data_IF_355375661837
#
_entry.id   IF_355375661837
#
_cell.length_a   1.000
_cell.length_b   1.000
_cell.length_c   1.000
_cell.angle_alpha   90.00
_cell.angle_beta   90.00
_cell.angle_gamma   90.00
#
_symmetry.space_group_name_H-M   'P 1'
#
loop_
_entity.id
_entity.type
_entity.pdbx_description
1 polymer ?
#
# COMPACT_ATOMS: atom_id res chain seq x y z
N UNK A 1 -13.88 -6.17 -3.69
CA UNK A 1 -12.77 -5.48 -3.09
C UNK A 1 -11.84 -5.99 -2.43
N UNK A 2 -12.37 -6.51 -1.19
CA UNK A 2 -11.12 -7.52 -0.46
C UNK A 2 -9.95 -8.36 -1.30
N UNK A 3 -10.87 -9.44 -1.79
CA UNK A 3 -10.04 -10.40 -2.79
C UNK A 3 -9.19 -9.69 -3.85
N UNK A 4 -9.67 -8.53 -4.80
CA UNK A 4 -8.95 -8.17 -5.59
C UNK A 4 -7.59 -7.46 -4.94
N UNK A 5 -7.64 -6.38 -4.19
CA UNK A 5 -6.75 -6.10 -3.06
C UNK A 5 -5.53 -7.24 -2.74
N UNK A 6 -5.77 -7.92 -2.26
CA UNK A 6 -5.02 -9.33 -2.16
C UNK A 6 -4.16 -9.95 -3.77
N UNK A 7 -5.23 -10.09 -4.60
CA UNK A 7 -4.40 -10.12 -5.38
C UNK A 7 -3.67 -9.00 -6.00
N UNK A 8 -3.64 -8.06 -5.85
CA UNK A 8 -2.89 -6.66 -6.64
C UNK A 8 -1.80 -6.74 -5.86
N UNK A 9 -1.81 -7.48 -4.28
CA UNK A 9 -0.88 -7.02 -3.72
C UNK A 9 0.17 -7.70 -4.35
N UNK A 10 -0.08 -8.62 -4.45
CA UNK A 10 0.60 -10.05 -4.68
C UNK A 10 1.36 -9.81 -5.96
N UNK A 11 0.35 -9.49 -7.26
CA UNK A 11 1.00 -8.79 -8.18
C UNK A 11 1.73 -7.49 -8.52
N UNK A 12 1.91 -6.51 -7.17
CA UNK A 12 2.71 -5.66 -6.86
C UNK A 12 4.05 -5.99 -6.40
N UNK A 13 3.86 -6.94 -5.99
CA UNK A 13 5.47 -7.48 -5.36
C UNK A 13 6.10 -8.45 -6.42
N UNK A 14 5.25 -9.20 -7.08
CA UNK A 14 5.88 -10.02 -7.53
C UNK A 14 5.42 -10.26 -9.32
N UNK A 15 4.96 -9.26 -10.26
CA UNK A 15 4.20 -9.18 -11.64
C UNK A 15 4.40 -10.43 -12.11
N UNK A 16 5.48 -11.58 -12.06
CA UNK A 16 5.79 -12.01 -13.09
C UNK A 16 5.29 -13.72 -12.58
N UNK A 17 5.62 -14.02 -11.17
CA UNK A 17 5.23 -14.82 -10.32
C UNK A 17 3.99 -15.19 -9.83
N UNK A 18 3.35 -13.74 -9.58
CA UNK A 18 1.79 -13.54 -8.84
C UNK A 18 0.98 -14.27 -9.85
N UNK A 19 0.79 -14.75 -11.04
CA UNK A 19 -0.55 -15.37 -11.95
C UNK A 19 -1.31 -14.39 -12.59
N UNK A 20 -1.68 -12.92 -11.83
CA UNK A 20 -2.63 -12.17 -12.01
C UNK A 20 -2.14 -11.44 -13.73
N UNK A 21 -3.73 -11.52 -14.28
CA UNK A 21 -3.60 -11.05 -15.66
C UNK A 21 -3.31 -8.97 -15.45
N UNK A 22 -2.52 -8.66 -16.29
CA UNK A 22 -1.58 -7.26 -16.10
C UNK A 22 -2.90 -6.75 -17.09
N UNK A 23 -3.66 -6.95 -17.85
CA UNK A 23 -4.66 -6.02 -18.47
C UNK A 23 -6.20 -5.98 -17.43
N UNK A 24 -6.04 -7.39 -16.69
CA UNK A 24 -7.46 -7.09 -15.79
C UNK A 24 -7.11 -6.23 -14.35
N UNK A 25 -5.61 -6.09 -14.05
CA UNK A 25 -5.32 -5.60 -13.31
C UNK A 25 -4.89 -4.07 -13.73
N UNK A 26 -4.67 -3.23 -15.26
CA UNK A 26 -4.92 -1.87 -15.47
C UNK A 26 -5.93 -1.34 -15.56
N UNK A 27 -7.25 -2.27 -16.22
CA UNK A 27 -8.56 -1.90 -16.43
C UNK A 27 -9.38 -1.64 -14.78
N UNK A 28 -8.85 -2.80 -14.22
CA UNK A 28 -9.41 -2.11 -12.65
C UNK A 28 -8.58 -1.11 -12.06
N UNK A 29 -7.69 -0.69 -12.49
CA UNK A 29 -7.00 0.54 -11.87
C UNK A 29 -7.57 1.55 -12.92
N UNK A 30 -8.26 1.74 -14.19
CA UNK A 30 -8.62 2.60 -14.44
C UNK A 30 -9.87 3.28 -14.11
N UNK A 31 -10.94 2.00 -13.78
CA UNK A 31 -12.33 2.39 -13.35
C UNK A 31 -12.00 2.68 -12.07
N UNK A 32 -11.32 2.78 -11.01
CA UNK A 32 -11.31 3.54 -9.58
C UNK A 32 -10.62 4.89 -9.40
N UNK A 33 -10.27 4.86 -10.85
CA UNK A 33 -9.51 6.60 -10.69
C UNK A 33 -10.38 7.90 -10.92
N UNK A 34 -11.67 7.32 -11.30
CA UNK A 34 -12.88 8.30 -11.09
C UNK A 34 -13.01 8.31 -9.73
N UNK A 35 -13.30 7.53 -8.62
CA UNK A 35 -13.86 7.38 -7.71
C UNK A 35 -13.11 7.72 -6.93
N UNK A 36 -11.48 7.61 -7.07
CA UNK A 36 -10.37 7.87 -6.16
C UNK A 36 -10.03 9.14 -6.47
N UNK A 37 -10.74 10.26 -7.72
CA UNK A 37 -9.89 11.51 -7.55
C UNK A 37 -11.11 12.38 -7.42
N UNK A 38 -12.73 12.22 -7.30
CA UNK A 38 -13.48 12.89 -6.93
C UNK A 38 -14.18 12.71 -5.51
N UNK A 39 -13.15 11.79 -4.30
CA UNK A 39 -13.11 11.81 -3.23
C UNK A 39 -12.35 11.08 -2.37
N UNK A 40 -11.08 11.74 -2.81
CA UNK A 40 -10.03 11.40 -1.81
C UNK A 40 -9.82 10.73 -0.29
N UNK A 41 -10.23 11.23 0.57
CA UNK A 41 -10.45 10.97 1.38
C UNK A 41 -11.40 9.86 2.11
N UNK A 42 -12.68 10.04 1.60
CA UNK A 42 -13.79 8.78 1.25
C UNK A 42 -13.10 7.45 0.97
N UNK A 43 -11.90 7.39 -0.38
CA UNK A 43 -11.57 6.63 -1.03
C UNK A 43 -10.70 5.84 0.06
N UNK A 44 -9.64 6.48 0.49
CA UNK A 44 -8.97 6.27 1.43
C UNK A 44 -9.39 6.05 2.66
N UNK A 45 -9.96 6.28 3.34
CA UNK A 45 -10.43 5.72 4.33
C UNK A 45 -11.59 4.42 4.29
N UNK A 46 -12.19 4.14 2.72
CA UNK A 46 -12.68 3.23 2.59
C UNK A 46 -11.87 1.78 2.30
N UNK A 47 -10.77 2.14 1.89
CA UNK A 47 -9.38 1.04 1.54
C UNK A 47 -9.16 0.90 3.17
N UNK A 48 -8.68 1.58 3.82
CA UNK A 48 -8.41 1.12 5.23
C UNK A 48 -9.21 0.57 6.33
N UNK A 49 -10.64 0.78 6.10
CA UNK A 49 -11.38 0.29 6.64
C UNK A 49 -11.62 -0.93 5.99
N UNK A 50 -11.30 -1.36 5.10
CA UNK A 50 -11.23 -2.97 4.23
C UNK A 50 -10.04 -3.74 4.44
N UNK A 51 -9.10 -3.32 4.74
CA UNK A 51 -8.08 -4.14 5.07
C UNK A 51 -8.33 -4.10 6.26
N UNK A 52 -8.36 -3.99 7.65
CA UNK A 52 -8.11 -4.04 8.60
C UNK A 52 -8.56 -5.55 9.68
N UNK A 53 -9.29 -6.05 8.58
CA UNK A 53 -9.17 -7.87 8.50
C UNK A 53 -8.95 -8.77 8.31
N UNK A 54 -7.80 -8.26 7.19
CA UNK A 54 -6.73 -8.88 6.46
C UNK A 54 -5.78 -9.45 7.10
N UNK A 55 -5.91 -10.77 7.28
CA UNK A 55 -4.67 -11.41 8.25
C UNK A 55 -3.61 -11.87 7.66
N UNK A 56 -3.56 -11.86 5.82
CA UNK A 56 -2.24 -12.72 4.88
C UNK A 56 -1.40 -11.42 4.53
N UNK A 57 -1.93 -10.09 5.02
CA UNK A 57 -1.34 -9.27 4.47
C UNK A 57 -1.14 -8.49 3.22
N UNK A 58 -1.06 -9.68 2.32
CA UNK A 58 -1.58 -9.24 0.92
C UNK A 58 -2.41 -7.99 0.43
N UNK A 59 -3.67 -8.14 0.66
CA UNK A 59 -4.32 -7.19 1.04
C UNK A 59 -4.13 -5.61 1.45
N UNK A 60 -3.77 -5.28 2.44
CA UNK A 60 -3.00 -4.44 3.19
C UNK A 60 -2.00 -3.65 2.23
N UNK A 61 -1.32 -4.75 1.34
CA UNK A 61 0.08 -4.64 0.58
C UNK A 61 -0.82 -3.76 -0.61
N UNK A 62 -1.69 -4.35 -1.27
CA UNK A 62 -2.53 -4.02 -2.48
C UNK A 62 -3.20 -2.62 -1.90
N UNK A 63 -3.79 -2.15 -0.64
CA UNK A 63 -4.26 -1.05 -0.75
C UNK A 63 -3.27 -0.12 -0.71
N UNK A 64 -1.96 -0.30 0.51
CA UNK A 64 -0.74 0.74 0.23
C UNK A 64 -0.38 1.15 -1.24
N UNK A 65 -0.44 -0.32 -2.24
CA UNK A 65 -0.10 0.22 -3.51
C UNK A 65 -0.90 0.62 -3.96
N UNK A 66 -1.79 0.68 -4.15
CA UNK A 66 -3.13 1.21 -4.90
C UNK A 66 -3.31 3.06 -4.49
N UNK A 67 -3.17 3.10 -3.03
CA UNK A 67 -2.93 4.61 -2.69
C UNK A 67 -1.82 5.52 -3.27
N UNK A 68 -0.40 4.59 -3.86
CA UNK A 68 0.23 4.52 -4.32
C UNK A 68 0.24 5.06 -5.95
N UNK A 69 -0.91 4.27 -6.37
CA UNK A 69 -1.16 4.02 -7.92
C UNK A 69 -1.64 5.68 -8.36
N UNK A 70 -3.09 5.91 -7.24
CA UNK A 70 -4.01 7.17 -7.63
C UNK A 70 -3.52 8.00 -6.95
N UNK A 71 -2.58 8.33 -6.06
CA UNK A 71 -1.88 9.11 -5.84
C UNK A 71 -0.49 10.19 -5.97
N UNK A 72 0.27 9.20 -6.52
CA UNK A 72 1.91 8.97 -6.55
C UNK A 72 2.41 9.23 -5.38
N UNK A 73 3.42 9.92 -5.29
CA UNK A 73 4.09 11.03 -4.37
C UNK A 73 3.50 11.78 -3.14
N UNK A 74 2.15 12.42 -4.33
CA UNK A 74 0.83 13.30 -3.14
C UNK A 74 0.55 11.97 -2.28
N UNK A 75 0.23 11.00 -2.07
CA UNK A 75 -0.62 9.85 -1.02
C UNK A 75 1.00 10.15 0.11
N UNK A 76 2.10 11.09 0.66
CA UNK A 76 2.50 11.42 1.32
C UNK A 76 2.71 12.20 2.21
N UNK A 77 1.60 12.93 1.21
CA UNK A 77 1.18 14.67 2.19
C UNK A 77 -0.28 14.04 2.63
N UNK A 78 -1.05 12.81 2.15
CA UNK A 78 -2.39 12.66 2.61
C UNK A 78 -2.26 12.40 3.75
N UNK A 79 -3.29 12.81 4.95
CA UNK A 79 -3.02 12.27 6.18
C UNK A 79 -3.78 10.77 5.90
N UNK A 80 -4.97 10.42 5.21
CA UNK A 80 -5.79 9.44 5.06
C UNK A 80 -5.01 8.20 4.75
N UNK A 81 -3.98 8.42 3.84
CA UNK A 81 -2.61 7.71 3.00
C UNK A 81 -2.15 7.53 3.93
N UNK A 82 -1.45 7.91 4.79
CA UNK A 82 -0.54 7.65 6.26
C UNK A 82 -0.77 6.41 6.65
N UNK A 83 -1.39 5.71 7.46
CA UNK A 83 -1.60 4.74 7.97
C UNK A 83 -1.80 3.32 6.71
N UNK A 84 -2.11 3.47 5.69
CA UNK A 84 -1.64 2.35 4.70
C UNK A 84 -0.25 2.16 4.07
N UNK A 85 -0.01 3.83 3.83
CA UNK A 85 1.53 3.47 3.31
C UNK A 85 2.19 3.30 4.40
N UNK A 86 2.09 3.30 6.13
CA UNK A 86 2.95 2.69 7.34
C UNK A 86 2.50 1.05 7.03
N UNK A 87 1.50 0.57 7.01
CA UNK A 87 1.04 -0.42 6.96
C UNK A 87 1.81 -1.15 5.50
N UNK A 88 2.03 -0.53 4.55
CA UNK A 88 2.40 -1.04 3.27
C UNK A 88 4.30 -1.47 3.71
N UNK A 89 4.84 -0.29 4.61
CA UNK A 89 6.45 -0.70 4.87
C UNK A 89 6.30 -1.66 5.84
N UNK A 90 5.44 -1.75 6.71
CA UNK A 90 5.35 -3.25 7.39
C UNK A 90 5.49 -4.18 7.10
N UNK A 91 4.34 -4.46 5.97
CA UNK A 91 4.11 -5.65 5.06
C UNK A 91 5.45 -5.96 4.58
N UNK A 92 6.06 -4.99 3.79
CA UNK A 92 7.55 -4.84 3.01
C UNK A 92 8.57 -5.39 3.93
N UNK A 93 9.23 -4.86 4.66
CA UNK A 93 9.86 -5.08 6.22
C UNK A 93 9.78 -7.05 6.99
N UNK A 94 8.71 -6.90 7.12
CA UNK A 94 7.85 -8.44 7.56
C UNK A 94 8.72 -9.81 6.67
N UNK A 95 9.02 -9.46 5.46
CA UNK A 95 9.40 -10.14 4.74
C UNK A 95 11.02 -10.72 4.49
N UNK A 96 11.56 -9.40 5.32
CA UNK A 96 13.13 -9.83 6.08
C UNK A 96 14.33 -9.59 4.94
N UNK A 97 13.89 -8.32 4.01
CA UNK A 97 14.18 -7.80 3.51
C UNK A 97 15.08 -6.61 3.49
N UNK A 98 15.96 -6.33 3.27
CA UNK A 98 16.74 -5.11 4.01
C UNK A 98 16.22 -3.71 3.41
N UNK A 99 15.85 -2.63 4.60
CA UNK A 99 15.04 -1.68 4.22
C UNK A 99 15.79 -0.79 2.91
N UNK A 100 16.81 -0.23 2.69
CA UNK A 100 17.41 0.16 1.21
C UNK A 100 17.54 -0.65 0.02
N UNK A 101 16.51 -2.23 0.34
CA UNK A 101 16.01 -3.10 -1.05
C UNK A 101 15.18 -2.99 -0.91
N UNK A 102 14.25 -3.35 0.07
CA UNK A 102 12.60 -3.16 -0.15
C UNK A 102 12.01 -1.92 0.07
N UNK A 103 12.27 -0.90 -0.14
CA UNK A 103 11.22 0.56 0.18
C UNK A 103 12.22 1.43 -0.61
N UNK A 104 10.64 2.44 -1.13
CA UNK A 104 11.75 3.70 -1.88
C UNK A 104 12.28 4.97 -1.25
N UNK A 105 12.84 5.85 -1.88
CA UNK A 105 13.27 6.51 -1.46
C UNK A 105 12.13 8.18 -0.06
N UNK A 106 10.83 7.55 -0.57
CA UNK A 106 9.73 8.29 0.34
C UNK A 106 9.63 7.83 0.93
N UNK A 107 9.39 6.09 1.40
CA UNK A 107 8.96 5.07 2.18
C UNK A 107 10.72 5.18 3.84
N UNK A 108 11.67 5.33 2.77
CA UNK A 108 12.74 5.48 3.65
C UNK A 108 12.10 6.73 4.53
N UNK A 109 12.25 7.81 4.00
CA UNK A 109 11.81 9.04 4.93
C UNK A 109 10.56 8.93 5.59
N UNK A 110 9.75 8.75 5.35
CA UNK A 110 8.31 7.81 6.40
C UNK A 110 8.81 7.36 7.36
N UNK A 111 9.53 5.86 7.15
CA UNK A 111 9.95 5.13 8.16
C UNK A 111 10.90 6.09 9.06
N UNK A 112 12.05 6.76 8.70
CA UNK A 112 12.52 7.74 9.37
C UNK A 112 11.55 8.50 10.88
N UNK A 113 10.67 8.70 10.57
CA UNK A 113 9.47 10.01 10.67
C UNK A 113 9.02 8.61 11.75
N UNK A 114 8.79 7.54 11.34
CA UNK A 114 8.20 6.70 12.14
C UNK A 114 8.81 6.47 13.33
N UNK A 115 10.35 6.22 12.98
CA UNK A 115 10.96 5.80 14.15
C UNK A 115 10.93 6.93 15.41
N UNK A 116 11.37 8.54 15.20
CA UNK A 116 10.96 9.57 15.67
C UNK A 116 9.66 9.73 16.71
N UNK A 117 8.88 9.47 15.82
CA UNK A 117 7.42 9.73 16.74
C UNK A 117 7.41 8.70 17.61
N UNK A 118 7.57 7.14 16.86
CA UNK A 118 7.07 6.17 17.86
C UNK A 118 8.06 5.14 17.85
N UNK A 119 9.48 5.50 18.23
CA UNK A 119 10.37 4.57 17.85
C UNK A 119 10.14 2.98 17.31
N UNK A 120 9.77 2.90 16.36
CA UNK A 120 9.82 1.82 15.21
C UNK A 120 10.70 1.44 14.34
N UNK A 121 10.95 0.19 14.12
CA UNK A 121 10.50 -0.89 14.49
C UNK A 121 10.72 -1.38 15.78
N UNK A 122 9.93 -1.74 16.66
CA UNK A 122 10.02 -2.11 18.10
C UNK A 122 11.65 -3.03 18.07
N UNK A 123 12.28 -2.96 18.85
CA UNK A 123 13.42 -4.11 18.51
C UNK A 123 12.74 -5.03 18.88
N UNK A 124 13.08 -6.12 18.08
CA UNK A 124 12.70 -7.38 17.98
C UNK A 124 13.61 -8.21 19.59
#
# INVERSE_FOLDING_TARGET
>A
MLRWLDRFGRFSLDPQGSGVDVDETVNRLGALYGHATSDPDGFLGGLLALVQRDRGGFATYGAARLAWEMYSSEAFRMPAALPLIDAGIRFKLSRGLPPSVALTALEMTRLRQLREEHGWPPQL
#
